data_IF_312342302019
#
_entry.id   IF_312342302019
#
_cell.length_a   1.000
_cell.length_b   1.000
_cell.length_c   1.000
_cell.angle_alpha   90.00
_cell.angle_beta   90.00
_cell.angle_gamma   90.00
#
_symmetry.space_group_name_H-M   'P 1'
#
loop_
_entity.id
_entity.type
_entity.pdbx_description
1 polymer ?
#
# COMPACT_ATOMS: atom_id res chain seq x y z
N UNK A 1 8.49 -4.94 -33.90
CA UNK A 1 7.05 -4.58 -34.33
C UNK A 1 6.84 -2.96 -33.70
N UNK A 2 5.74 -2.15 -34.99
CA UNK A 2 5.35 -0.83 -34.58
C UNK A 2 4.39 -1.32 -34.00
N UNK A 3 3.88 -0.50 -32.69
CA UNK A 3 2.55 -0.17 -32.69
C UNK A 3 1.94 0.51 -33.54
N UNK A 4 0.30 0.37 -33.60
CA UNK A 4 -0.73 1.04 -34.12
C UNK A 4 -1.03 2.64 -34.27
N UNK A 5 0.53 3.46 -33.18
CA UNK A 5 0.40 4.81 -33.84
C UNK A 5 1.85 5.12 -34.10
N UNK A 6 2.26 3.63 -34.59
CA UNK A 6 3.77 4.64 -35.98
C UNK A 6 5.02 4.27 -35.20
N UNK A 7 5.16 4.25 -33.76
CA UNK A 7 6.23 3.86 -32.98
C UNK A 7 6.59 2.61 -33.05
N UNK A 8 8.65 2.96 -32.90
CA UNK A 8 8.73 1.44 -32.54
C UNK A 8 8.54 0.77 -31.51
N UNK A 9 8.18 -0.36 -30.79
CA UNK A 9 8.25 -0.59 -29.42
C UNK A 9 9.86 -1.10 -28.65
N UNK A 10 9.96 0.07 -27.70
CA UNK A 10 11.36 0.11 -27.75
C UNK A 10 11.58 -1.24 -27.00
N UNK A 11 12.98 -1.84 -27.28
CA UNK A 11 13.51 -3.27 -26.51
C UNK A 11 13.23 -2.58 -24.98
N UNK A 12 12.95 -3.61 -23.63
CA UNK A 12 13.12 -3.38 -22.66
C UNK A 12 14.25 -3.46 -21.85
N UNK A 13 15.22 -4.02 -22.54
CA UNK A 13 16.66 -3.18 -21.69
C UNK A 13 16.95 -2.60 -22.38
N UNK A 14 16.56 -1.25 -23.28
CA UNK A 14 17.01 0.25 -23.71
C UNK A 14 16.40 0.67 -22.97
N UNK A 15 14.62 0.54 -22.76
CA UNK A 15 13.96 1.74 -21.78
C UNK A 15 14.69 1.20 -20.21
N UNK A 16 15.32 0.26 -19.93
CA UNK A 16 15.69 0.00 -18.68
C UNK A 16 17.51 0.52 -18.93
N UNK A 17 17.70 1.07 -19.66
CA UNK A 17 19.19 1.73 -19.74
C UNK A 17 19.14 3.43 -19.57
N UNK A 18 17.97 3.23 -20.37
CA UNK A 18 17.72 4.89 -20.46
C UNK A 18 17.04 5.26 -19.19
N UNK A 19 16.17 4.57 -18.48
CA UNK A 19 15.53 5.25 -17.31
C UNK A 19 17.05 4.96 -16.35
N UNK A 20 17.89 4.30 -16.32
CA UNK A 20 19.01 4.25 -15.13
C UNK A 20 19.83 5.60 -15.48
N UNK A 21 19.81 5.84 -17.03
CA UNK A 21 20.79 7.27 -17.04
C UNK A 21 20.12 8.64 -16.80
N UNK A 22 19.05 8.77 -16.72
CA UNK A 22 17.76 9.98 -16.45
C UNK A 22 18.06 10.00 -14.66
N UNK A 23 17.59 8.93 -14.30
CA UNK A 23 18.36 8.83 -13.01
C UNK A 23 19.64 8.95 -12.31
N UNK A 24 20.84 8.50 -12.74
CA UNK A 24 21.98 8.77 -12.55
C UNK A 24 22.36 10.69 -12.88
N UNK A 25 21.62 10.96 -13.78
CA UNK A 25 21.75 12.52 -14.24
C UNK A 25 20.80 13.31 -12.99
N UNK A 26 19.78 12.97 -12.52
CA UNK A 26 18.76 13.69 -11.99
C UNK A 26 19.80 13.38 -10.34
N UNK A 27 20.23 12.57 -9.68
CA UNK A 27 20.75 12.02 -8.66
C UNK A 27 22.34 13.19 -8.48
N UNK A 28 23.17 13.33 -9.74
CA UNK A 28 24.31 14.13 -10.20
C UNK A 28 24.09 15.55 -10.22
N UNK A 29 22.83 16.17 -10.49
CA UNK A 29 22.27 17.40 -10.10
C UNK A 29 21.82 17.90 -8.87
N UNK A 30 21.80 17.01 -7.79
CA UNK A 30 21.37 17.06 -6.27
C UNK A 30 22.61 17.98 -5.46
N UNK A 31 22.21 18.42 -4.69
CA UNK A 31 23.01 18.80 -3.57
C UNK A 31 23.37 17.60 -2.16
N UNK A 32 24.60 17.52 -1.53
CA UNK A 32 24.88 16.56 -1.05
C UNK A 32 24.11 15.87 0.27
N UNK A 33 23.39 17.09 0.66
CA UNK A 33 21.96 16.99 1.68
C UNK A 33 20.84 16.23 1.24
N UNK A 34 20.50 16.25 0.24
CA UNK A 34 19.25 16.15 -0.70
C UNK A 34 19.57 14.82 -0.84
N UNK A 35 20.87 14.39 -1.54
CA UNK A 35 21.13 13.17 -1.67
C UNK A 35 21.30 12.07 -0.76
N UNK A 36 21.98 12.59 0.91
CA UNK A 36 21.67 11.68 1.86
C UNK A 36 20.22 11.28 1.97
N UNK A 37 19.22 12.21 1.60
CA UNK A 37 17.99 12.39 2.22
C UNK A 37 17.03 11.37 1.36
N UNK A 38 17.47 11.22 0.04
CA UNK A 38 16.79 10.51 -0.79
C UNK A 38 16.96 9.20 -0.87
N UNK A 39 18.50 8.74 -0.34
CA UNK A 39 19.03 7.67 -0.31
C UNK A 39 18.55 7.01 1.42
N UNK A 40 18.15 7.51 2.47
CA UNK A 40 17.82 7.59 3.82
C UNK A 40 16.16 7.07 3.25
N UNK A 41 15.38 8.05 2.37
CA UNK A 41 13.82 7.50 2.05
C UNK A 41 13.85 6.46 1.38
N UNK A 42 14.86 5.74 0.55
CA UNK A 42 14.92 4.84 0.05
C UNK A 42 15.40 3.74 0.59
N UNK A 43 16.04 3.76 1.55
CA UNK A 43 17.14 2.65 2.73
C UNK A 43 15.01 2.21 3.15
N UNK A 44 14.84 3.46 4.10
CA UNK A 44 13.21 2.85 4.81
C UNK A 44 12.18 2.75 3.98
N UNK A 45 12.35 2.81 2.74
CA UNK A 45 10.87 1.93 1.74
C UNK A 45 11.45 0.64 1.81
N UNK A 46 12.65 0.22 1.19
CA UNK A 46 13.37 -1.33 1.01
C UNK A 46 13.38 -1.75 1.82
N UNK A 47 13.41 -1.05 3.72
CA UNK A 47 13.21 -2.01 5.23
C UNK A 47 11.74 -2.44 4.83
N UNK A 48 10.63 -1.60 4.59
CA UNK A 48 9.52 -1.74 4.43
C UNK A 48 8.99 -2.48 3.36
N UNK A 49 9.62 -2.81 2.42
CA UNK A 49 9.32 -3.55 1.30
C UNK A 49 8.79 -5.38 1.53
N UNK A 50 7.93 -5.74 1.37
CA UNK A 50 7.36 -7.17 1.72
C UNK A 50 7.27 -7.01 3.09
N UNK A 51 7.20 -6.24 3.99
CA UNK A 51 6.97 -6.34 5.29
C UNK A 51 5.57 -5.43 5.61
N UNK A 52 4.99 -4.44 4.64
CA UNK A 52 3.92 -3.40 5.20
C UNK A 52 2.73 -3.88 4.12
N UNK A 53 1.88 -4.26 4.85
CA UNK A 53 0.24 -4.20 4.26
C UNK A 53 -0.15 -2.99 4.46
N UNK A 54 -0.75 -2.45 2.86
CA UNK A 54 -1.70 -0.96 3.01
C UNK A 54 -3.04 -1.24 2.51
N UNK A 55 -3.48 -1.40 3.58
CA UNK A 55 -5.13 -1.38 3.63
C UNK A 55 -5.85 -0.30 2.99
N UNK A 56 -6.58 -0.30 2.13
CA UNK A 56 -7.51 0.52 1.79
C UNK A 56 -8.46 1.35 2.63
N UNK A 57 -8.93 2.15 3.44
CA UNK A 57 -9.56 2.36 4.77
C UNK A 57 -11.09 3.31 3.69
N UNK A 58 -12.05 3.33 3.91
CA UNK A 58 -12.92 4.31 3.77
C UNK A 58 -12.46 5.42 4.89
N UNK A 59 -12.93 7.13 4.33
CA UNK A 59 -12.22 8.12 5.21
C UNK A 59 -12.54 8.32 6.38
N UNK A 60 -13.84 8.06 6.69
CA UNK A 60 -14.47 7.70 8.46
C UNK A 60 -13.82 6.99 8.78
N UNK A 61 -13.79 6.00 8.44
CA UNK A 61 -12.75 4.33 9.04
C UNK A 61 -11.62 5.34 9.82
N UNK A 62 -10.67 6.01 8.79
CA UNK A 62 -9.41 6.61 8.80
C UNK A 62 -9.47 7.56 10.03
N UNK A 63 -10.44 8.68 9.91
CA UNK A 63 -10.73 9.53 11.02
C UNK A 63 -11.34 8.57 12.57
N UNK A 64 -11.86 8.07 12.31
CA UNK A 64 -12.28 7.08 13.66
C UNK A 64 -11.24 6.55 14.55
N UNK A 65 -9.94 6.05 13.51
CA UNK A 65 -8.96 5.64 14.21
C UNK A 65 -8.08 6.33 14.91
N UNK A 66 -7.74 7.95 14.20
CA UNK A 66 -7.22 8.88 14.42
C UNK A 66 -7.36 9.45 15.64
N UNK A 67 -8.81 9.44 16.22
CA UNK A 67 -9.51 10.30 17.20
C UNK A 67 -8.79 9.04 17.86
N UNK A 68 -9.53 8.17 18.16
CA UNK A 68 -8.92 6.99 19.03
C UNK A 68 -7.41 7.18 19.65
N UNK A 69 -6.53 7.15 18.68
CA UNK A 69 -5.15 6.84 18.80
C UNK A 69 -5.05 8.66 19.48
N UNK A 70 -5.16 9.33 19.16
CA UNK A 70 -5.27 11.05 19.82
C UNK A 70 -5.84 10.86 21.65
N UNK A 71 -7.19 10.40 21.51
CA UNK A 71 -7.33 9.70 22.91
C UNK A 71 -6.68 9.40 24.20
N UNK A 72 -5.99 8.57 23.64
CA UNK A 72 -5.43 7.54 24.14
C UNK A 72 -4.05 7.58 24.06
N UNK A 73 -3.02 8.52 23.85
CA UNK A 73 -1.93 9.36 23.66
C UNK A 73 -1.21 8.55 22.31
N UNK A 74 -1.43 7.21 21.18
CA UNK A 74 -0.67 6.31 21.04
C UNK A 74 -0.49 6.82 18.95
N UNK A 75 0.00 5.82 18.24
CA UNK A 75 -0.03 6.05 16.68
C UNK A 75 -1.41 5.44 16.40
N UNK A 76 -2.25 5.96 15.26
CA UNK A 76 -3.18 5.20 14.60
C UNK A 76 -2.41 3.93 14.32
N UNK A 77 -1.34 3.76 13.43
CA UNK A 77 -1.00 2.51 13.23
C UNK A 77 -1.07 1.21 14.67
N UNK A 78 -0.74 1.56 16.25
CA UNK A 78 -0.73 0.98 17.36
C UNK A 78 -2.43 0.70 17.36
N UNK A 79 -3.58 1.63 17.64
CA UNK A 79 -4.48 1.23 17.13
C UNK A 79 -5.31 0.49 16.10
N UNK A 80 -4.49 0.37 15.26
CA UNK A 80 -5.23 -0.39 14.30
C UNK A 80 -4.63 -1.65 14.36
N UNK A 81 -3.12 -1.89 14.79
CA UNK A 81 -2.51 -3.37 15.02
C UNK A 81 -3.34 -3.86 16.24
N UNK A 82 -3.66 -2.76 17.13
CA UNK A 82 -4.63 -3.40 18.33
C UNK A 82 -6.29 -4.24 17.53
N UNK A 83 -6.49 -3.14 16.98
CA UNK A 83 -8.17 -3.89 16.33
C UNK A 83 -8.02 -4.87 15.29
N UNK A 84 -7.19 -5.38 14.81
CA UNK A 84 -6.95 -6.29 13.67
C UNK A 84 -6.86 -7.49 14.80
N UNK A 85 -5.53 -7.33 16.08
CA UNK A 85 -5.33 -8.64 16.99
C UNK A 85 -6.81 -8.78 17.51
N UNK A 86 -7.71 -7.79 17.95
CA UNK A 86 -8.93 -8.17 18.78
C UNK A 86 -9.75 -8.83 17.42
N UNK A 87 -10.05 -8.40 16.20
CA UNK A 87 -10.69 -8.77 14.74
C UNK A 87 -10.23 -10.54 14.89
N UNK A 88 -8.99 -10.19 14.83
CA UNK A 88 -8.60 -11.77 14.29
C UNK A 88 -8.71 -12.73 15.41
N UNK A 89 -8.63 -12.44 17.01
CA UNK A 89 -8.90 -13.19 18.26
C UNK A 89 -10.80 -13.85 17.67
N UNK A 90 -11.37 -13.02 17.50
CA UNK A 90 -12.91 -12.90 17.69
C UNK A 90 -13.35 -13.73 16.66
N UNK A 91 -12.64 -13.65 15.47
CA UNK A 91 -12.63 -14.63 14.41
C UNK A 91 -12.55 -15.58 14.64
N UNK A 92 -11.04 -16.47 15.30
CA UNK A 92 -10.66 -17.45 16.11
C UNK A 92 -11.67 -18.19 16.94
N UNK A 93 -12.16 -17.28 17.52
CA UNK A 93 -12.61 -17.68 18.89
C UNK A 93 -14.72 -17.84 18.55
N UNK A 94 -14.99 -17.24 17.33
CA UNK A 94 -15.99 -17.90 17.14
C UNK A 94 -17.45 -16.86 17.19
N UNK A 95 -16.84 -15.56 17.77
CA UNK A 95 -17.59 -14.41 18.46
C UNK A 95 -17.95 -13.37 16.92
N UNK A 96 -17.07 -13.21 15.99
CA UNK A 96 -17.20 -12.58 14.65
C UNK A 96 -17.37 -13.80 13.38
N UNK A 97 -18.47 -13.75 12.71
CA UNK A 97 -18.53 -15.10 11.67
C UNK A 97 -18.37 -13.98 10.54
N UNK A 98 -17.17 -13.96 9.84
CA UNK A 98 -16.91 -13.12 8.46
C UNK A 98 -17.64 -13.22 7.32
N UNK A 99 -18.23 -14.69 7.12
CA UNK A 99 -18.94 -15.04 6.08
C UNK A 99 -20.82 -14.06 5.65
N UNK A 100 -21.23 -13.86 6.96
CA UNK A 100 -22.34 -12.66 6.89
C UNK A 100 -22.32 -11.39 6.26
N UNK A 101 -20.90 -11.27 6.42
CA UNK A 101 -20.38 -9.63 6.11
C UNK A 101 -20.07 -9.95 4.08
N UNK A 102 -19.90 -11.01 3.78
CA UNK A 102 -20.07 -11.22 2.18
C UNK A 102 -20.99 -11.06 1.10
N UNK A 103 -20.32 -10.33 0.12
CA UNK A 103 -21.49 -10.04 -1.14
C UNK A 103 -20.36 -10.95 -1.84
N UNK A 104 -20.76 -11.27 -2.82
CA UNK A 104 -20.64 -12.20 -4.24
C UNK A 104 -19.77 -10.82 -5.23
N UNK A 105 -18.48 -11.29 -5.52
CA UNK A 105 -18.06 -10.38 -5.82
C UNK A 105 -18.09 -9.84 -7.24
N UNK A 106 -18.75 -8.98 -8.02
CA UNK A 106 -19.45 -8.90 -9.38
C UNK A 106 -17.66 -8.17 -10.11
N UNK A 107 -17.42 -8.98 -10.97
CA UNK A 107 -16.74 -8.82 -12.33
C UNK A 107 -14.67 -8.95 -11.40
N UNK A 108 -15.16 -9.58 -10.28
CA UNK A 108 -13.39 -9.88 -9.24
C UNK A 108 -12.86 -11.62 -9.98
N UNK A 109 -11.77 -11.23 -10.93
CA UNK A 109 -11.48 -12.63 -11.51
C UNK A 109 -10.07 -13.25 -10.62
N UNK A 110 -10.06 -12.63 -9.08
CA UNK A 110 -9.51 -13.49 -8.52
C UNK A 110 -10.00 -13.64 -7.17
N UNK A 111 -11.46 -13.28 -6.97
CA UNK A 111 -11.83 -13.99 -5.61
C UNK A 111 -13.37 -13.79 -5.87
N UNK A 112 -13.97 -14.54 -5.31
CA UNK A 112 -15.68 -15.10 -5.35
C UNK A 112 -16.32 -14.22 -4.76
N UNK A 113 -15.60 -13.83 -3.13
CA UNK A 113 -16.62 -13.01 -2.06
C UNK A 113 -15.51 -11.44 -2.07
N UNK A 114 -16.68 -10.34 -1.78
CA UNK A 114 -15.98 -8.98 -1.13
C UNK A 114 -16.66 -8.86 0.34
N UNK A 115 -16.09 -8.25 0.62
CA UNK A 115 -16.74 -7.86 2.31
C UNK A 115 -17.38 -6.37 2.33
N UNK A 116 -18.75 -6.44 2.36
CA UNK A 116 -19.24 -5.00 2.39
C UNK A 116 -19.59 -4.68 4.01
N UNK A 117 -19.15 -3.71 4.38
CA UNK A 117 -19.67 -2.81 5.99
C UNK A 117 -21.34 -2.89 5.68
N UNK A 118 -21.94 -3.34 6.93
CA UNK A 118 -23.39 -2.51 7.03
C UNK A 118 -23.12 -1.12 7.94
N UNK A 119 -24.38 -0.45 6.77
CA UNK A 119 -24.47 1.13 7.14
C UNK A 119 -24.81 1.22 8.49
#
# INVERSE_FOLDING_TARGET
>A
MKDSNGFIKRDPAVEAAISGGDKRQAERSMTMPSRKKVKRERAKAEARKGKRALYDLPQEMIKAVQQVAADNETSASQIAKLAIWMFLNAVRDGDVDVRVYRVIANKNPKYNYAIELPE
#
